data_IF_906796493126
#
_entry.id   IF_906796493126
#
_cell.length_a   1.000
_cell.length_b   1.000
_cell.length_c   1.000
_cell.angle_alpha   90.00
_cell.angle_beta   90.00
_cell.angle_gamma   90.00
#
_symmetry.space_group_name_H-M   'P 1'
#
loop_
_entity.id
_entity.type
_entity.pdbx_description
1 polymer ?
#
# COMPACT_ATOMS: atom_id res chain seq x y z
N UNK A 1 -34.27 57.71 -1.03
CA UNK A 1 -32.69 58.14 -1.57
C UNK A 1 -31.99 56.86 -2.52
N UNK A 2 -32.23 57.00 -4.23
CA UNK A 2 -31.53 56.02 -4.68
C UNK A 2 -29.51 56.08 -4.66
N UNK A 3 -29.19 55.12 -4.70
CA UNK A 3 -28.03 54.80 -4.53
C UNK A 3 -27.15 55.28 -5.85
N UNK A 4 -26.73 56.37 -6.19
CA UNK A 4 -26.13 56.47 -7.01
C UNK A 4 -24.77 55.33 -7.55
N UNK A 5 -25.18 54.24 -8.60
CA UNK A 5 -24.35 52.88 -9.19
C UNK A 5 -22.86 54.27 -9.37
N UNK A 6 -21.40 54.20 -8.59
CA UNK A 6 -20.29 54.46 -9.05
C UNK A 6 -19.85 53.50 -10.45
N UNK A 7 -19.61 53.94 -11.34
CA UNK A 7 -18.66 53.43 -12.39
C UNK A 7 -17.26 53.45 -12.29
N UNK A 8 -16.09 52.24 -12.19
CA UNK A 8 -15.38 52.09 -12.25
C UNK A 8 -14.23 53.36 -13.40
N UNK A 9 -13.17 54.14 -12.67
CA UNK A 9 -12.47 54.82 -14.20
C UNK A 9 -12.40 54.26 -15.43
N UNK A 10 -12.20 54.79 -16.27
CA UNK A 10 -10.89 54.09 -17.57
C UNK A 10 -9.75 53.65 -16.86
N UNK A 11 -8.98 53.79 -16.11
CA UNK A 11 -7.78 53.30 -15.72
C UNK A 11 -7.91 52.11 -14.95
N UNK A 12 -9.41 51.89 -13.83
CA UNK A 12 -9.78 51.24 -13.27
C UNK A 12 -10.45 49.89 -14.17
N UNK A 13 -11.19 50.19 -15.18
CA UNK A 13 -11.59 49.03 -15.72
C UNK A 13 -10.21 48.19 -16.80
N UNK A 14 -9.24 49.34 -16.70
CA UNK A 14 -7.64 48.35 -17.96
C UNK A 14 -7.02 47.55 -17.07
N UNK A 15 -7.14 48.18 -15.90
CA UNK A 15 -5.97 47.27 -14.34
C UNK A 15 -7.06 46.04 -14.22
N UNK A 16 -8.33 46.23 -13.63
CA UNK A 16 -9.30 45.28 -13.73
C UNK A 16 -8.80 43.92 -15.52
N UNK A 17 -9.34 44.62 -16.15
CA UNK A 17 -9.30 43.87 -17.25
C UNK A 17 -7.72 43.08 -17.06
N UNK A 18 -6.83 43.82 -17.38
CA UNK A 18 -5.71 43.33 -16.69
C UNK A 18 -5.00 41.98 -16.08
N UNK A 19 -5.66 42.23 -14.91
CA UNK A 19 -5.83 41.16 -13.57
C UNK A 19 -6.43 40.03 -14.23
N UNK A 20 -7.74 40.39 -14.68
CA UNK A 20 -8.64 39.12 -15.07
C UNK A 20 -7.26 38.05 -16.19
N UNK A 21 -6.93 38.84 -17.40
CA UNK A 21 -6.28 37.92 -18.43
C UNK A 21 -4.97 37.39 -17.72
N UNK A 22 -4.27 37.72 -16.61
CA UNK A 22 -3.05 37.49 -15.80
C UNK A 22 -3.67 36.30 -15.00
N UNK A 23 -4.77 36.70 -14.28
CA UNK A 23 -5.45 35.35 -13.85
C UNK A 23 -5.60 34.41 -14.47
N UNK A 24 -6.89 34.53 -15.52
CA UNK A 24 -6.66 33.62 -16.68
C UNK A 24 -5.55 32.90 -17.42
N UNK A 25 -4.60 33.50 -17.98
CA UNK A 25 -3.69 32.95 -18.05
C UNK A 25 -2.38 32.27 -17.40
N UNK A 26 -2.62 32.43 -15.97
CA UNK A 26 -1.71 31.69 -15.17
C UNK A 26 -3.16 30.69 -14.55
N UNK A 27 -4.43 30.23 -15.05
CA UNK A 27 -5.13 29.40 -14.01
C UNK A 27 -5.15 28.56 -15.53
N UNK A 28 -5.13 28.91 -17.00
CA UNK A 28 -5.01 27.74 -17.80
C UNK A 28 -3.15 27.24 -18.19
N UNK A 29 -2.25 27.67 -17.16
CA UNK A 29 -1.09 27.44 -17.22
C UNK A 29 -0.87 26.57 -16.56
N UNK A 30 -1.79 26.44 -15.13
CA UNK A 30 -1.79 25.95 -13.64
C UNK A 30 -2.61 24.34 -14.48
N UNK A 31 -3.64 23.94 -15.14
CA UNK A 31 -4.79 23.08 -15.40
C UNK A 31 -3.29 22.22 -16.53
N UNK A 32 -2.24 22.64 -17.38
CA UNK A 32 -1.71 22.08 -17.95
C UNK A 32 -0.14 21.35 -17.58
N UNK A 33 -0.64 21.36 -16.00
CA UNK A 33 0.46 20.56 -15.52
C UNK A 33 0.60 19.00 -15.64
N UNK A 34 1.27 18.36 -16.89
CA UNK A 34 1.51 17.07 -17.61
C UNK A 34 0.60 15.98 -17.71
N UNK A 35 0.17 16.45 -19.13
CA UNK A 35 -1.00 15.84 -20.19
C UNK A 35 -0.27 14.37 -20.67
N UNK A 36 0.97 14.13 -20.24
CA UNK A 36 1.80 13.05 -20.79
C UNK A 36 1.26 11.61 -20.04
N UNK A 37 1.36 10.80 -21.00
CA UNK A 37 0.51 9.10 -20.89
C UNK A 37 1.64 8.49 -20.03
N UNK A 38 3.14 8.70 -20.45
CA UNK A 38 4.67 8.25 -19.97
C UNK A 38 5.07 9.16 -18.76
N UNK A 39 5.26 8.11 -17.92
CA UNK A 39 5.21 8.81 -16.01
C UNK A 39 6.74 8.57 -15.69
N UNK A 40 7.29 7.46 -16.14
CA UNK A 40 8.45 6.85 -15.64
C UNK A 40 9.60 6.17 -17.06
N UNK A 41 10.58 5.59 -16.72
CA UNK A 41 11.14 4.30 -17.54
C UNK A 41 11.81 3.62 -16.74
N UNK A 42 11.66 2.21 -17.41
CA UNK A 42 12.38 1.19 -16.20
C UNK A 42 13.86 1.39 -16.81
N UNK A 43 14.73 0.59 -16.07
CA UNK A 43 16.09 0.09 -16.01
C UNK A 43 16.15 -0.41 -17.60
N UNK A 44 15.67 -1.16 -18.13
CA UNK A 44 15.37 -1.66 -19.60
C UNK A 44 14.78 -1.09 -20.47
N UNK A 45 14.59 0.27 -20.60
CA UNK A 45 14.62 1.33 -21.21
C UNK A 45 12.26 1.31 -21.79
N UNK A 46 12.46 0.47 -21.11
CA UNK A 46 10.60 -0.17 -21.22
C UNK A 46 9.82 1.17 -20.79
N UNK A 47 9.01 2.04 -21.33
CA UNK A 47 7.89 3.21 -20.66
C UNK A 47 7.14 2.44 -19.66
N UNK A 48 6.78 3.71 -18.82
CA UNK A 48 5.82 3.08 -17.70
C UNK A 48 4.79 4.42 -18.34
N UNK A 49 3.30 3.94 -18.02
CA UNK A 49 2.15 4.45 -18.59
C UNK A 49 1.17 4.44 -16.84
N UNK A 50 1.10 5.96 -17.40
CA UNK A 50 -0.07 6.60 -15.90
C UNK A 50 -0.98 4.89 -16.04
N UNK A 51 -1.28 4.26 -14.83
CA UNK A 51 -2.60 3.47 -15.21
C UNK A 51 -4.26 4.02 -14.88
N UNK A 52 -4.16 5.31 -15.30
CA UNK A 52 -5.42 5.83 -15.29
C UNK A 52 -5.64 5.94 -16.53
N UNK A 53 -5.08 6.15 -17.68
CA UNK A 53 -4.64 6.79 -19.06
C UNK A 53 -4.60 5.75 -19.73
N UNK A 54 -4.62 3.71 -19.30
CA UNK A 54 -4.42 3.20 -19.84
C UNK A 54 -6.33 2.70 -20.68
N UNK A 55 -6.11 1.70 -21.41
CA UNK A 55 -7.53 1.15 -21.59
C UNK A 55 -7.85 0.21 -20.83
N UNK A 56 -6.89 -0.97 -20.13
CA UNK A 56 -7.04 -1.55 -19.31
C UNK A 56 -6.30 -1.59 -18.23
N UNK A 57 -6.85 -1.04 -17.05
CA UNK A 57 -5.98 -1.02 -15.86
C UNK A 57 -5.12 -2.26 -15.44
N UNK A 58 -4.25 -2.26 -15.00
CA UNK A 58 -3.76 -3.37 -13.94
C UNK A 58 -4.26 -3.88 -12.44
N UNK A 59 -4.52 -5.19 -12.89
CA UNK A 59 -5.65 -5.57 -11.64
C UNK A 59 -4.66 -6.80 -10.89
N UNK A 60 -5.12 -6.82 -9.69
CA UNK A 60 -4.47 -7.80 -8.51
C UNK A 60 -5.43 -8.64 -8.55
N UNK A 61 -4.98 -10.35 -8.54
CA UNK A 61 -5.53 -11.28 -8.53
C UNK A 61 -6.60 -11.68 -7.37
N UNK A 62 -7.97 -11.97 -8.09
CA UNK A 62 -9.27 -12.11 -7.05
C UNK A 62 -9.57 -10.37 -6.18
N UNK A 63 -8.97 -9.11 -7.45
CA UNK A 63 -9.47 -8.30 -7.27
C UNK A 63 -9.25 -6.86 -6.07
N UNK A 64 -9.63 -5.82 -5.84
CA UNK A 64 -8.75 -4.67 -5.50
C UNK A 64 -9.49 -4.71 -3.72
N UNK A 65 -10.49 -5.53 -3.21
CA UNK A 65 -10.70 -5.73 -2.32
C UNK A 65 -9.86 -6.34 -1.94
N UNK A 66 -9.54 -7.94 -2.33
CA UNK A 66 -9.04 -9.10 -1.74
C UNK A 66 -7.41 -8.17 -1.77
N UNK A 67 -6.87 -7.13 -2.22
CA UNK A 67 -5.35 -6.34 -2.42
C UNK A 67 -5.77 -5.55 -0.91
N UNK A 68 -6.37 -4.70 -0.66
CA UNK A 68 -6.46 -4.14 0.36
C UNK A 68 -7.12 -4.58 1.72
N UNK A 69 -8.16 -5.86 1.64
CA UNK A 69 -8.19 -6.23 3.04
C UNK A 69 -7.75 -7.48 3.32
N UNK A 70 -6.50 -8.66 2.43
CA UNK A 70 -6.09 -10.10 2.33
C UNK A 70 -4.16 -9.65 2.38
N UNK A 71 -4.11 -8.55 1.27
CA UNK A 71 -2.65 -8.53 1.22
C UNK A 71 -1.54 -7.56 1.80
N UNK A 72 -2.61 -6.32 1.51
CA UNK A 72 -1.80 -5.11 1.97
C UNK A 72 -2.13 -4.55 3.69
N UNK A 73 -2.94 -5.99 4.49
CA UNK A 73 -3.16 -6.08 5.93
C UNK A 73 -2.01 -6.88 6.69
N UNK A 74 -0.85 -5.11 7.05
CA UNK A 74 0.10 -4.97 7.63
C UNK A 74 -0.36 -5.03 9.57
N UNK A 75 -0.07 -5.95 10.19
CA UNK A 75 -0.19 -5.77 11.60
C UNK A 75 1.12 -5.13 12.70
N UNK A 76 0.86 -4.65 13.47
CA UNK A 76 2.07 -4.74 14.43
C UNK A 76 1.66 -4.83 15.90
N UNK A 77 2.24 -5.36 16.28
CA UNK A 77 1.96 -5.85 17.88
C UNK A 77 1.84 -4.58 18.82
N UNK A 78 0.52 -4.09 19.35
CA UNK A 78 0.98 -3.00 20.75
C UNK A 78 0.51 -4.08 22.16
N UNK A 79 0.96 -3.40 22.96
CA UNK A 79 0.41 -4.01 24.24
C UNK A 79 -0.67 -4.02 25.27
N UNK A 80 -1.56 -4.65 25.42
CA UNK A 80 -2.99 -4.22 25.81
C UNK A 80 -3.09 -3.74 26.73
N UNK A 81 -1.77 -2.97 27.48
CA UNK A 81 -2.27 -1.92 28.51
C UNK A 81 -1.98 -0.51 28.26
N UNK A 82 -1.74 -0.26 26.65
CA UNK A 82 -1.14 0.84 25.69
C UNK A 82 -3.08 0.97 24.89
N UNK A 83 -3.38 1.04 25.20
CA UNK A 83 -5.34 1.64 24.23
C UNK A 83 -4.55 2.96 23.50
N UNK A 84 -3.98 2.49 22.44
CA UNK A 84 -4.14 3.14 21.01
C UNK A 84 -5.31 3.49 19.88
N UNK A 85 -5.68 4.76 20.13
CA UNK A 85 -6.89 4.82 18.92
C UNK A 85 -6.51 4.56 17.62
N UNK A 86 -7.27 3.67 17.01
CA UNK A 86 -6.43 3.40 15.55
C UNK A 86 -6.02 4.63 14.78
N UNK A 87 -4.68 5.03 14.84
CA UNK A 87 -4.13 5.86 14.68
C UNK A 87 -4.24 5.98 13.08
N UNK A 88 -4.93 7.51 12.77
CA UNK A 88 -5.48 7.49 11.07
C UNK A 88 -4.40 7.43 10.08
N UNK A 89 -3.01 6.97 10.74
CA UNK A 89 -1.96 6.64 9.47
C UNK A 89 -2.26 5.57 8.52
N UNK A 90 -2.46 7.14 7.41
CA UNK A 90 -2.60 5.97 5.88
C UNK A 90 -0.99 6.56 5.39
N UNK A 91 -0.40 5.10 5.15
CA UNK A 91 0.62 5.30 3.80
C UNK A 91 0.42 5.49 2.45
N UNK A 92 0.93 5.96 1.96
CA UNK A 92 0.92 6.09 0.25
C UNK A 92 1.42 5.27 -0.35
N UNK A 93 1.63 4.18 -1.04
CA UNK A 93 2.90 3.67 -1.43
C UNK A 93 2.25 3.46 -3.41
N UNK A 94 3.20 3.99 -4.15
CA UNK A 94 3.72 3.47 -5.46
C UNK A 94 4.31 2.18 -6.10
N UNK A 95 3.98 1.75 -6.83
CA UNK A 95 5.10 0.60 -7.62
C UNK A 95 4.23 0.27 -9.16
N UNK A 96 5.18 0.02 -10.14
CA UNK A 96 4.90 -0.31 -11.21
C UNK A 96 4.81 -1.79 -11.26
N UNK A 97 3.24 -2.39 -12.31
CA UNK A 97 3.18 -3.49 -12.93
C UNK A 97 3.83 -3.52 -14.32
N UNK A 98 5.13 -4.69 -14.54
CA UNK A 98 5.41 -4.49 -15.93
C UNK A 98 4.51 -5.25 -16.51
N UNK A 99 4.73 -5.67 -17.78
CA UNK A 99 3.64 -6.13 -19.00
C UNK A 99 3.39 -7.69 -18.64
N UNK A 100 4.40 -8.20 -17.78
CA UNK A 100 4.79 -9.53 -17.60
C UNK A 100 3.99 -9.93 -15.75
N UNK A 101 2.89 -8.93 -15.67
CA UNK A 101 2.43 -8.84 -14.19
C UNK A 101 3.03 -8.43 -13.03
N UNK A 102 4.41 -8.96 -12.91
CA UNK A 102 5.38 -8.55 -11.60
C UNK A 102 5.43 -7.24 -11.35
N UNK A 103 5.98 -7.32 -10.34
CA UNK A 103 6.18 -5.85 -9.42
C UNK A 103 7.13 -5.42 -9.36
N UNK A 104 7.35 -4.25 -9.74
CA UNK A 104 8.80 -3.43 -9.40
C UNK A 104 9.20 -2.05 -9.16
N UNK A 105 10.16 -1.28 -8.63
CA UNK A 105 9.93 0.00 -8.20
C UNK A 105 8.90 0.48 -7.31
N UNK A 106 8.85 -0.76 -5.63
CA UNK A 106 7.90 -0.24 -4.80
C UNK A 106 8.53 0.56 -4.19
N UNK A 107 7.56 1.92 -3.49
CA UNK A 107 8.30 2.93 -3.24
C UNK A 107 7.25 3.52 -2.09
N UNK A 108 7.52 4.56 -1.40
CA UNK A 108 6.54 5.10 -0.81
C UNK A 108 6.45 6.49 -1.11
N UNK A 109 5.21 7.02 -1.10
CA UNK A 109 5.29 9.07 -1.43
C UNK A 109 4.68 9.30 -0.50
N UNK A 110 4.05 9.07 0.64
CA UNK A 110 3.48 8.99 1.58
C UNK A 110 4.02 8.10 3.09
N UNK A 111 4.83 8.93 3.71
CA UNK A 111 5.48 7.85 4.86
C UNK A 111 4.35 7.46 5.86
N UNK A 112 4.39 6.40 6.61
CA UNK A 112 3.96 5.68 7.70
C UNK A 112 4.02 6.18 8.89
N UNK A 113 5.08 7.54 9.80
CA UNK A 113 5.53 8.62 9.95
C UNK A 113 5.59 8.44 11.18
N UNK A 114 4.46 7.73 11.82
CA UNK A 114 4.53 6.61 13.54
C UNK A 114 5.60 5.74 13.78
N UNK A 115 6.16 5.11 12.97
CA UNK A 115 6.91 4.02 12.62
C UNK A 115 7.97 3.76 11.95
N UNK A 116 9.19 3.87 12.34
CA UNK A 116 10.82 4.09 11.51
C UNK A 116 10.55 2.88 10.64
N UNK A 117 9.97 1.85 10.75
CA UNK A 117 10.57 0.07 9.80
C UNK A 117 8.66 0.03 9.04
N UNK A 118 8.17 0.76 9.24
CA UNK A 118 6.37 0.80 8.87
C UNK A 118 6.52 0.59 7.43
N UNK A 119 7.62 1.73 6.31
CA UNK A 119 7.73 1.89 5.09
C UNK A 119 8.76 0.71 4.83
N UNK A 120 9.45 0.30 5.09
CA UNK A 120 10.23 -0.99 4.84
C UNK A 120 9.37 -1.92 4.59
N UNK A 121 8.70 -2.31 5.55
CA UNK A 121 7.45 -3.60 5.24
C UNK A 121 6.46 -3.06 4.26
N UNK A 122 6.21 -2.09 4.29
CA UNK A 122 4.73 -1.48 3.10
C UNK A 122 5.59 -1.53 1.99
N UNK A 123 7.29 -1.44 1.66
CA UNK A 123 7.73 -2.14 0.31
C UNK A 123 7.87 -3.63 0.54
N UNK A 124 8.49 -4.33 1.58
CA UNK A 124 8.24 -5.53 1.84
C UNK A 124 6.94 -6.72 0.95
N UNK A 125 5.91 -6.13 1.64
CA UNK A 125 4.58 -6.31 1.31
C UNK A 125 4.27 -6.64 -0.24
N UNK A 126 4.18 -5.10 -0.70
CA UNK A 126 4.40 -4.94 -1.95
C UNK A 126 4.89 -5.69 -2.76
N UNK A 127 6.90 -6.15 -2.42
CA UNK A 127 7.35 -6.57 -3.16
C UNK A 127 7.44 -8.15 -3.79
N UNK A 128 6.29 -8.63 -2.65
CA UNK A 128 6.10 -10.24 -2.39
C UNK A 128 4.56 -10.63 -3.03
N UNK A 129 3.69 -9.56 -3.98
CA UNK A 129 2.87 -9.47 -4.40
C UNK A 129 2.74 -10.78 -5.77
N UNK A 130 1.78 -11.13 -5.20
CA UNK A 130 1.52 -12.09 -6.69
C UNK A 130 1.55 -11.59 -7.94
N UNK A 131 1.72 -12.47 -9.46
CA UNK A 131 1.98 -11.65 -10.64
C UNK A 131 -0.09 -11.29 -10.83
N UNK A 132 0.09 -10.03 -11.35
CA UNK A 132 -0.80 -9.10 -11.37
C UNK A 132 -1.25 -9.57 -12.89
N UNK A 133 -2.73 -9.24 -13.46
CA UNK A 133 -2.91 -9.19 -15.35
C UNK A 133 -2.16 -7.19 -15.24
N UNK A 134 -1.35 -7.51 -16.01
CA UNK A 134 -0.92 -6.13 -16.73
C UNK A 134 -1.76 -4.93 -17.03
N UNK A 135 -1.52 -4.30 -17.44
CA UNK A 135 -2.33 -2.87 -18.17
C UNK A 135 -2.18 -2.90 -19.51
N UNK A 136 -3.49 -2.70 -20.02
CA UNK A 136 -3.12 -2.81 -21.63
C UNK A 136 -3.12 -1.34 -22.40
N UNK A 137 -2.53 -1.09 -23.05
CA UNK A 137 -2.99 0.42 -23.98
C UNK A 137 -2.85 -0.37 -25.98
N UNK A 138 -3.53 0.35 -26.76
CA UNK A 138 -4.07 0.20 -28.20
C UNK A 138 -3.64 -2.00 -28.02
N UNK A 139 -4.28 -2.33 -27.01
CA UNK A 139 -4.38 -3.96 -27.18
C UNK A 139 -3.37 -4.61 -26.50
N UNK A 140 -1.97 -3.64 -26.26
CA UNK A 140 -0.67 -4.36 -25.91
C UNK A 140 -0.41 -4.53 -24.39
N UNK A 141 -0.15 -5.44 -23.70
CA UNK A 141 0.84 -5.37 -22.47
C UNK A 141 1.70 -4.30 -21.99
N UNK A 142 1.24 -3.31 -21.26
CA UNK A 142 2.44 -2.31 -20.68
C UNK A 142 2.95 -1.54 -19.59
N UNK A 143 3.73 -1.92 -19.36
CA UNK A 143 4.06 -1.62 -17.84
C UNK A 143 3.72 -0.10 -17.17
N UNK A 144 2.81 -0.33 -16.53
CA UNK A 144 1.98 0.59 -15.88
C UNK A 144 2.09 0.96 -14.35
N UNK A 145 2.13 2.58 -13.78
CA UNK A 145 2.73 2.66 -12.70
C UNK A 145 1.39 2.35 -11.22
N UNK A 146 1.27 2.26 -10.20
CA UNK A 146 -0.06 1.97 -9.68
C UNK A 146 0.35 2.34 -8.13
N UNK A 147 -1.01 3.16 -7.50
CA UNK A 147 -0.64 3.90 -6.32
C UNK A 147 -1.93 2.97 -5.40
N UNK A 148 -1.29 2.72 -3.98
CA UNK A 148 -2.36 2.48 -3.16
C UNK A 148 -2.09 3.15 -2.00
N UNK A 149 -3.00 3.21 -1.17
CA UNK A 149 -3.26 3.63 0.13
C UNK A 149 -2.71 2.33 1.20
N UNK A 150 -1.75 2.45 2.23
CA UNK A 150 -1.49 1.18 3.09
C UNK A 150 -2.07 1.87 4.43
N UNK A 151 -2.42 0.75 5.29
CA UNK A 151 -3.49 1.34 6.46
C UNK A 151 -2.94 0.08 7.26
N UNK A 152 -1.85 -0.15 8.30
CA UNK A 152 -1.27 -0.41 9.55
C UNK A 152 -2.56 -1.17 10.42
N UNK A 153 -2.27 -2.16 10.72
CA UNK A 153 -3.34 -2.12 11.95
C UNK A 153 -2.73 -2.52 13.35
N UNK A 154 -3.50 -2.67 14.08
CA UNK A 154 -2.91 -3.21 15.67
C UNK A 154 -3.26 -4.51 15.72
N UNK A 155 -2.63 -5.29 16.35
CA UNK A 155 -2.73 -6.48 17.01
C UNK A 155 -2.91 -6.32 18.13
N UNK A 156 -3.57 -6.66 19.15
CA UNK A 156 -3.96 -6.48 20.85
C UNK A 156 -4.07 -8.01 21.11
N UNK A 157 -3.14 -8.75 21.79
CA UNK A 157 -3.49 -9.56 22.40
C UNK A 157 -4.03 -9.43 24.04
N UNK A 158 -4.59 -10.79 24.36
CA UNK A 158 -5.32 -10.89 25.24
C UNK A 158 -4.50 -10.62 26.87
N UNK A 159 -3.48 -10.81 26.71
CA UNK A 159 -2.14 -10.59 27.56
C UNK A 159 -0.87 -10.74 26.73
N UNK A 160 0.08 -10.37 27.50
CA UNK A 160 1.62 -10.14 26.99
C UNK A 160 2.28 -11.29 27.47
N UNK A 161 1.82 -12.19 26.76
CA UNK A 161 2.51 -13.39 27.08
C UNK A 161 2.33 -14.39 25.36
N UNK A 162 3.19 -15.25 25.28
CA UNK A 162 3.08 -16.29 24.00
C UNK A 162 2.08 -16.88 23.45
N UNK A 163 1.08 -17.25 24.58
CA UNK A 163 0.15 -17.95 24.15
C UNK A 163 -0.77 -17.31 23.72
N UNK A 164 -1.27 -16.05 24.19
CA UNK A 164 -1.99 -15.05 24.34
C UNK A 164 -1.82 -14.09 22.92
N UNK A 165 -0.17 -14.29 22.27
CA UNK A 165 -0.21 -13.41 21.20
C UNK A 165 -0.64 -14.88 19.95
N UNK A 166 0.17 -15.97 19.78
CA UNK A 166 -0.48 -17.23 19.21
C UNK A 166 -1.90 -16.97 18.64
N UNK A 167 -2.42 -17.37 20.08
CA UNK A 167 -3.83 -16.76 19.37
C UNK A 167 -4.27 -15.88 18.97
N UNK A 168 -4.06 -14.65 18.74
CA UNK A 168 -4.22 -13.69 17.90
C UNK A 168 -3.94 -13.51 16.65
N UNK A 169 -2.75 -14.42 16.15
CA UNK A 169 -1.96 -14.90 15.50
C UNK A 169 -3.01 -15.78 14.58
N UNK A 170 -3.56 -16.60 15.13
CA UNK A 170 -4.50 -17.39 14.16
C UNK A 170 -5.52 -16.67 13.96
N UNK A 171 -6.33 -15.77 14.90
CA UNK A 171 -7.33 -15.40 14.80
C UNK A 171 -7.36 -14.37 13.40
N UNK A 172 -6.15 -13.70 13.41
CA UNK A 172 -6.22 -13.21 12.10
C UNK A 172 -5.66 -14.00 10.56
N UNK A 173 -4.99 -15.10 11.07
CA UNK A 173 -4.97 -15.93 9.85
C UNK A 173 -6.23 -16.67 9.64
N UNK A 174 -7.74 -16.26 9.92
CA UNK A 174 -8.92 -17.05 10.02
C UNK A 174 -8.46 -18.59 10.27
N UNK A 175 -8.41 -18.83 11.12
CA UNK A 175 -7.68 -20.77 11.54
C UNK A 175 -7.72 -20.85 13.05
N UNK A 176 -8.15 -22.27 13.43
CA UNK A 176 -7.66 -22.92 14.99
C UNK A 176 -6.54 -23.49 14.74
N UNK A 177 -5.94 -23.83 13.73
CA UNK A 177 -4.56 -24.56 13.58
C UNK A 177 -3.26 -24.19 12.75
N UNK A 178 -1.97 -24.14 13.73
CA UNK A 178 -1.09 -24.05 13.01
C UNK A 178 -0.95 -24.89 11.79
N UNK A 179 -0.99 -26.47 11.85
CA UNK A 179 -0.99 -27.06 10.20
C UNK A 179 -1.37 -26.24 9.40
N UNK A 180 -2.63 -25.49 8.94
CA UNK A 180 -2.90 -24.79 7.97
C UNK A 180 -2.45 -23.53 7.95
N UNK A 181 -1.20 -22.85 8.32
CA UNK A 181 -0.08 -21.76 8.66
C UNK A 181 0.78 -22.03 7.62
N UNK A 182 1.21 -21.00 6.66
CA UNK A 182 2.81 -21.18 5.99
C UNK A 182 3.38 -20.27 7.61
N UNK A 183 4.43 -20.43 7.76
CA UNK A 183 4.73 -19.38 9.08
C UNK A 183 6.24 -19.21 8.44
N UNK A 184 6.34 -17.74 7.96
CA UNK A 184 7.81 -17.34 7.80
C UNK A 184 8.53 -16.64 8.52
N UNK A 185 9.89 -16.84 9.15
CA UNK A 185 10.35 -15.79 10.24
C UNK A 185 11.87 -15.14 9.12
N UNK A 186 11.55 -14.37 9.29
CA UNK A 186 12.78 -13.26 8.67
C UNK A 186 13.16 -13.96 7.00
N UNK A 187 12.36 -14.01 6.71
CA UNK A 187 12.42 -14.92 5.08
C UNK A 187 12.26 -16.09 5.06
N UNK A 188 12.78 -17.16 6.04
CA UNK A 188 12.87 -18.53 6.60
C UNK A 188 11.56 -19.24 7.09
N UNK A 189 11.42 -20.31 5.91
CA UNK A 189 9.82 -21.04 6.71
C UNK A 189 10.45 -21.71 7.72
N UNK A 190 9.64 -21.63 8.76
CA UNK A 190 9.65 -22.05 10.24
C UNK A 190 8.80 -22.47 10.29
N UNK A 191 8.62 -23.48 11.74
CA UNK A 191 7.31 -24.18 12.11
C UNK A 191 6.95 -23.42 13.09
N UNK A 192 5.58 -24.08 14.21
CA UNK A 192 4.65 -23.43 14.78
C UNK A 192 5.56 -23.28 16.48
N UNK A 193 6.23 -24.56 16.90
CA UNK A 193 7.00 -24.71 17.93
C UNK A 193 8.18 -23.82 18.46
N UNK A 194 9.31 -23.28 17.33
CA UNK A 194 9.91 -22.23 17.04
C UNK A 194 8.98 -20.88 17.86
N UNK A 195 8.19 -20.60 17.65
CA UNK A 195 7.07 -19.59 17.75
C UNK A 195 6.88 -19.39 19.65
N UNK A 196 6.57 -21.08 20.53
CA UNK A 196 6.88 -20.65 21.62
C UNK A 196 7.86 -20.38 22.48
N UNK A 197 9.07 -20.07 21.51
CA UNK A 197 10.48 -19.70 21.91
C UNK A 197 10.78 -17.87 21.43
N UNK A 198 9.55 -17.46 20.97
CA UNK A 198 9.68 -16.33 21.01
C UNK A 198 9.78 -15.24 22.42
N UNK A 199 10.07 -14.08 22.51
CA UNK A 199 9.62 -13.29 23.62
C UNK A 199 8.56 -12.70 22.81
N UNK A 200 7.59 -12.24 23.93
CA UNK A 200 6.15 -11.52 22.49
C UNK A 200 6.83 -10.39 22.59
N UNK A 201 7.83 -9.38 23.47
CA UNK A 201 8.08 -8.48 23.42
C UNK A 201 9.36 -7.66 22.23
N UNK A 202 9.72 -8.85 21.68
CA UNK A 202 10.32 -9.27 20.32
C UNK A 202 10.06 -9.19 19.33
N UNK A 203 8.75 -8.83 19.30
CA UNK A 203 7.75 -8.79 17.99
C UNK A 203 7.94 -7.67 17.17
N UNK A 204 7.85 -7.26 16.29
CA UNK A 204 8.26 -5.70 15.60
C UNK A 204 6.91 -5.67 14.84
N UNK A 205 6.58 -6.87 13.37
CA UNK A 205 5.54 -6.97 12.91
C UNK A 205 5.29 -8.19 12.14
N UNK A 206 4.45 -8.36 11.75
CA UNK A 206 3.39 -9.55 11.09
C UNK A 206 2.55 -8.90 9.63
N UNK A 207 3.11 -9.66 9.00
CA UNK A 207 2.26 -9.49 7.71
C UNK A 207 1.42 -10.35 7.33
N UNK A 208 0.00 -11.11 6.99
CA UNK A 208 -0.91 -12.06 7.20
C UNK A 208 -1.41 -12.48 5.81
N UNK A 209 -1.28 -12.92 5.02
CA UNK A 209 -1.79 -13.55 3.52
C UNK A 209 -3.04 -14.22 3.30
N UNK A 210 -4.23 -14.29 3.14
CA UNK A 210 -5.22 -15.18 3.49
C UNK A 210 -6.02 -15.38 1.81
N UNK A 211 -5.35 -14.55 0.72
CA UNK A 211 -5.87 -14.62 -0.06
C UNK A 211 -5.17 -15.65 -1.34
N UNK A 212 -5.90 -16.58 -2.44
CA UNK A 212 -5.44 -17.47 -2.86
C UNK A 212 -4.20 -17.29 -3.67
N UNK A 213 -3.98 -16.63 -4.53
CA UNK A 213 -3.06 -15.88 -5.12
C UNK A 213 -1.50 -15.58 -4.07
N UNK A 214 -1.44 -14.91 -3.46
CA UNK A 214 -0.56 -15.11 -2.31
C UNK A 214 0.23 -15.94 -1.92
N UNK A 215 -1.25 -17.08 -1.11
CA UNK A 215 -0.45 -18.24 -0.25
C UNK A 215 0.16 -19.25 -0.97
N UNK A 216 -0.41 -18.87 -2.71
CA UNK A 216 0.63 -20.16 -3.94
C UNK A 216 1.83 -19.86 -3.80
N UNK A 217 1.94 -18.07 -4.28
CA UNK A 217 3.26 -17.36 -4.09
C UNK A 217 4.51 -18.29 -3.36
N UNK A 218 3.94 -18.40 -2.27
CA UNK A 218 4.83 -19.25 -0.83
C UNK A 218 4.89 -20.39 -0.93
N UNK A 219 3.51 -21.34 -1.17
CA UNK A 219 3.56 -22.69 -0.90
C UNK A 219 2.55 -23.39 -1.97
N UNK A 220 2.78 -24.77 -2.70
CA UNK A 220 1.78 -25.44 -3.72
C UNK A 220 0.84 -26.31 -2.87
N UNK A 221 1.10 -26.17 -1.35
CA UNK A 221 0.62 -27.06 -0.64
C UNK A 221 -0.83 -27.02 0.21
N UNK A 222 -1.86 -27.36 -0.55
CA UNK A 222 -3.45 -27.05 -0.27
C UNK A 222 -4.11 -27.13 1.25
N UNK A 223 -2.47 -27.38 1.80
CA UNK A 223 -3.53 -27.30 3.85
C UNK A 223 -3.24 -26.22 4.09
N UNK A 224 -2.10 -25.60 3.18
CA UNK A 224 -1.80 -24.50 3.49
C UNK A 224 -3.13 -22.94 2.95
N UNK A 225 -3.15 -22.43 4.23
CA UNK A 225 -4.89 -21.64 3.96
C UNK A 225 -4.23 -19.92 4.09
N UNK A 226 -3.54 -19.62 5.08
CA UNK A 226 -2.52 -18.18 5.45
C UNK A 226 -1.38 -18.74 5.39
N UNK A 227 -0.74 -17.33 5.02
CA UNK A 227 0.84 -17.23 5.08
C UNK A 227 0.79 -16.39 6.30
N UNK A 228 1.48 -16.53 7.52
CA UNK A 228 2.13 -15.88 8.42
C UNK A 228 3.92 -15.49 8.04
N UNK A 229 3.78 -14.25 8.03
CA UNK A 229 5.48 -13.46 7.99
C UNK A 229 5.44 -12.49 9.16
N UNK A 230 6.66 -13.20 9.84
CA UNK A 230 6.58 -12.32 11.24
C UNK A 230 8.31 -11.68 11.01
N UNK A 231 8.21 -10.78 11.62
CA UNK A 231 9.58 -9.87 11.46
C UNK A 231 9.73 -9.68 12.77
N UNK A 232 11.10 -9.74 13.72
CA UNK A 232 11.19 -9.28 15.09
C UNK A 232 12.69 -8.17 15.32
N UNK A 233 12.06 -7.47 15.99
CA UNK A 233 13.51 -6.79 16.58
C UNK A 233 14.52 -7.15 16.63
N UNK A 234 15.35 -6.48 15.55
CA UNK A 234 17.04 -6.50 15.78
C UNK A 234 17.57 -6.23 17.35
N UNK A 235 18.25 -6.99 17.47
CA UNK A 235 19.39 -7.10 18.50
C UNK A 235 19.95 -5.46 18.29
N UNK A 236 20.69 -4.99 19.61
CA UNK A 236 21.19 -3.93 19.33
C UNK A 236 22.82 -4.32 19.48
#
# INVERSE_FOLDING_TARGET
>A
MGAKKRYPSRLQARLLWLLVTLFATTFVNAQNSNDSIVVDTLASGEHVYDWRKVDQKPEFPEGILTLCLNHLRIYYKSDPEYYYEEIGVRGIAQFVIDKDGNVRKPKILRSLDYFPKLDSLAIRSISIMPRWKPGLLNGKSVATNYVVPIRPRLMIPKANDIASVMESMLDLCNTSSWDNVWIDIEGKKSDSHFLETIDPNNLEYLLVLKNTASVTHFTSDPKYKAVLLITLKKSK
#
